data_IF_101704155630
#
_entry.id   IF_101704155630
#
_cell.length_a   1.000
_cell.length_b   1.000
_cell.length_c   1.000
_cell.angle_alpha   90.00
_cell.angle_beta   90.00
_cell.angle_gamma   90.00
#
_symmetry.space_group_name_H-M   'P 1'
#
loop_
_entity.id
_entity.type
_entity.pdbx_description
1 polymer ?
#
# COMPACT_ATOMS: atom_id res chain seq x y z
N UNK A 1 18.14 27.41 -30.94
CA UNK A 1 18.14 26.38 -29.83
C UNK A 1 17.51 26.97 -28.19
N UNK A 2 16.83 26.18 -27.69
CA UNK A 2 16.25 26.25 -26.20
C UNK A 2 16.28 24.70 -25.90
N UNK A 3 16.44 24.53 -24.60
CA UNK A 3 16.11 23.59 -23.76
C UNK A 3 15.76 23.86 -22.47
N UNK A 4 14.43 23.51 -22.22
CA UNK A 4 14.15 22.57 -20.96
C UNK A 4 13.59 23.56 -19.55
N UNK A 5 12.66 24.01 -19.38
CA UNK A 5 12.38 23.72 -18.03
C UNK A 5 10.57 22.93 -17.71
N UNK A 6 10.62 22.06 -17.12
CA UNK A 6 8.94 21.95 -16.24
C UNK A 6 8.23 21.16 -17.05
N UNK A 7 8.34 20.04 -17.33
CA UNK A 7 6.83 18.73 -17.14
C UNK A 7 7.03 18.45 -15.48
N UNK A 8 6.08 18.92 -14.89
CA UNK A 8 5.71 18.59 -13.39
C UNK A 8 5.62 16.50 -13.66
N UNK A 9 6.79 16.51 -13.12
CA UNK A 9 6.56 14.76 -13.09
C UNK A 9 5.67 13.87 -12.74
N UNK A 10 4.44 13.30 -13.71
CA UNK A 10 3.62 12.17 -13.28
C UNK A 10 4.24 10.78 -13.65
N UNK A 11 4.12 10.26 -11.86
CA UNK A 11 4.12 9.26 -12.04
C UNK A 11 3.50 8.23 -12.79
N UNK A 12 3.86 6.95 -13.45
CA UNK A 12 2.84 6.18 -13.89
C UNK A 12 2.28 5.23 -12.75
N UNK A 13 1.41 4.91 -12.85
CA UNK A 13 0.44 3.95 -11.77
C UNK A 13 1.55 2.74 -11.55
N UNK A 14 1.78 2.05 -12.61
CA UNK A 14 2.65 0.81 -12.47
C UNK A 14 4.40 0.89 -12.08
N UNK A 15 4.82 2.28 -12.00
CA UNK A 15 6.04 2.59 -11.42
C UNK A 15 5.91 2.70 -10.06
N UNK A 16 5.01 3.66 -9.85
CA UNK A 16 4.18 3.48 -8.30
C UNK A 16 4.16 2.06 -7.70
N UNK A 17 3.28 0.70 -8.18
CA UNK A 17 3.41 0.03 -7.76
C UNK A 17 4.54 -1.18 -7.62
N UNK A 18 5.50 -0.84 -8.43
CA UNK A 18 6.59 -1.70 -8.36
C UNK A 18 7.66 -0.74 -7.04
N UNK A 19 7.34 0.16 -6.98
CA UNK A 19 7.98 1.29 -5.50
C UNK A 19 7.59 0.25 -4.41
N UNK A 20 5.93 -0.02 -4.16
CA UNK A 20 5.48 -0.12 -3.26
C UNK A 20 5.30 -1.43 -3.07
N UNK A 21 5.93 -1.99 -4.04
CA UNK A 21 6.40 -3.80 -3.73
C UNK A 21 7.54 -3.84 -3.59
N UNK A 22 8.68 -2.67 -3.61
CA UNK A 22 10.23 -2.65 -3.54
C UNK A 22 10.30 -2.78 -1.92
N UNK A 23 9.30 -1.64 -1.14
CA UNK A 23 9.09 -1.49 0.09
C UNK A 23 8.76 -2.70 0.93
N UNK A 24 7.39 -3.50 0.42
CA UNK A 24 6.90 -4.66 0.88
C UNK A 24 8.14 -5.40 0.96
N UNK A 25 8.60 -5.55 -0.12
CA UNK A 25 9.71 -7.00 0.30
C UNK A 25 11.18 -6.76 0.82
N UNK A 26 11.34 -5.17 1.29
CA UNK A 26 12.05 -4.54 1.84
C UNK A 26 12.02 -5.28 3.77
N UNK A 27 10.58 -4.88 4.01
CA UNK A 27 9.68 -4.89 5.16
C UNK A 27 9.38 -6.91 5.10
N UNK A 28 9.43 -7.45 4.16
CA UNK A 28 9.19 -8.96 4.36
C UNK A 28 7.39 -9.05 4.34
N UNK A 29 6.50 -7.94 4.00
CA UNK A 29 5.69 -7.77 3.81
C UNK A 29 4.53 -8.49 2.80
N UNK A 30 3.64 -9.16 2.70
CA UNK A 30 2.71 -9.04 1.68
C UNK A 30 1.78 -7.49 1.04
N UNK A 31 2.11 -7.83 0.18
CA UNK A 31 1.54 -6.85 -1.08
C UNK A 31 -0.25 -6.55 -0.18
N UNK A 32 -0.45 -7.83 -0.22
CA UNK A 32 -2.30 -7.79 -0.23
C UNK A 32 -2.41 -7.24 1.58
N UNK A 33 -1.23 -7.71 2.20
CA UNK A 33 -2.20 -6.99 3.41
C UNK A 33 -1.67 -5.96 3.81
N UNK A 34 -0.69 -5.39 2.94
CA UNK A 34 -0.32 -3.73 3.33
C UNK A 34 -1.83 -3.16 2.35
N UNK A 35 -2.14 -3.48 1.68
CA UNK A 35 -3.14 -2.98 0.76
C UNK A 35 -5.09 -3.20 1.28
N UNK A 36 -4.90 -4.18 2.27
CA UNK A 36 -5.97 -4.89 2.72
C UNK A 36 -6.27 -3.53 4.45
N UNK A 37 -5.16 -4.06 4.98
CA UNK A 37 -4.74 -3.49 5.99
C UNK A 37 -5.14 -1.73 5.73
N UNK A 38 -4.54 -1.40 5.10
CA UNK A 38 -4.47 0.12 4.60
C UNK A 38 -5.67 0.54 4.20
N UNK A 39 -6.53 -0.20 3.33
CA UNK A 39 -7.95 0.32 3.06
C UNK A 39 -8.53 -0.05 4.13
N UNK A 40 -8.41 -0.45 5.31
CA UNK A 40 -9.48 -0.63 6.86
C UNK A 40 -8.89 0.37 7.41
N UNK A 41 -8.01 1.25 7.11
CA UNK A 41 -7.51 1.82 7.99
C UNK A 41 -8.22 3.38 8.21
N UNK A 42 -8.97 3.76 7.60
CA UNK A 42 -9.47 4.80 7.14
C UNK A 42 -10.82 4.26 8.28
N UNK A 43 -11.26 5.82 9.33
CA UNK A 43 -12.88 5.29 10.21
C UNK A 43 -13.76 5.12 9.51
N UNK A 44 -14.57 5.77 7.96
CA UNK A 44 -15.31 5.61 7.28
C UNK A 44 -15.15 4.36 6.56
N UNK A 45 -14.30 3.81 6.56
CA UNK A 45 -13.95 2.24 5.92
C UNK A 45 -14.46 1.53 6.55
N UNK A 46 -16.11 0.81 6.59
CA UNK A 46 -16.34 -0.69 7.34
C UNK A 46 -15.88 -1.84 7.29
N UNK A 47 -15.80 -2.47 5.96
CA UNK A 47 -15.22 -3.16 5.55
C UNK A 47 -14.75 -3.37 4.25
N UNK A 48 -13.89 -3.95 4.02
CA UNK A 48 -12.88 -4.14 2.58
C UNK A 48 -13.76 -5.91 1.73
N UNK A 49 -14.00 -5.31 1.00
CA UNK A 49 -14.66 -6.69 -0.26
C UNK A 49 -13.16 -7.00 -1.13
N UNK A 50 -12.39 -8.22 -0.78
CA UNK A 50 -11.18 -8.73 -1.85
C UNK A 50 -12.18 -9.31 -2.71
N UNK A 51 -11.61 -8.88 -4.33
CA UNK A 51 -12.29 -9.65 -5.38
C UNK A 51 -11.70 -11.38 -5.29
N UNK A 52 -12.30 -12.40 -5.02
CA UNK A 52 -11.44 -13.38 -4.85
C UNK A 52 -12.95 -14.32 -6.09
N UNK A 53 -11.72 -15.21 -6.85
CA UNK A 53 -12.54 -15.84 -7.94
C UNK A 53 -12.41 -17.35 -7.62
N UNK A 54 -11.74 -17.65 -6.21
CA UNK A 54 -11.91 -18.76 -5.52
C UNK A 54 -11.88 -18.76 -4.14
N UNK A 55 -12.66 -19.75 -3.71
CA UNK A 55 -13.00 -19.68 -2.01
C UNK A 55 -11.67 -20.01 -1.20
N UNK A 56 -10.89 -21.01 -1.74
CA UNK A 56 -9.43 -20.87 -0.94
C UNK A 56 -8.92 -19.59 -0.75
N UNK A 57 -9.25 -18.60 -1.31
CA UNK A 57 -8.59 -17.09 -0.86
C UNK A 57 -9.31 -16.48 0.31
N UNK A 58 -10.19 -16.85 0.95
CA UNK A 58 -10.65 -16.44 2.33
C UNK A 58 -9.87 -16.38 3.36
N UNK A 59 -9.07 -17.86 3.00
CA UNK A 59 -7.99 -17.75 4.46
C UNK A 59 -6.71 -17.13 4.09
N UNK A 60 -6.70 -16.57 2.79
CA UNK A 60 -5.55 -15.68 2.78
C UNK A 60 -5.80 -14.19 2.79
N UNK A 61 -7.09 -14.15 2.73
CA UNK A 61 -7.37 -12.31 3.18
C UNK A 61 -7.40 -12.74 4.77
N UNK A 62 -8.03 -13.65 5.23
CA UNK A 62 -7.78 -13.45 6.81
C UNK A 62 -6.64 -13.60 7.43
N UNK A 63 -5.68 -14.49 6.52
CA UNK A 63 -4.07 -14.04 7.06
C UNK A 63 -3.77 -12.70 6.84
N UNK A 64 -3.85 -12.55 5.44
CA UNK A 64 -2.87 -10.59 5.12
C UNK A 64 -3.59 -9.87 6.14
N UNK A 65 -5.09 -9.77 6.59
CA UNK A 65 -5.58 -8.91 7.85
C UNK A 65 -4.55 -9.19 8.92
N UNK A 66 -4.33 -10.38 9.21
CA UNK A 66 -3.74 -10.99 10.72
C UNK A 66 -2.13 -10.73 10.29
N UNK A 67 -1.55 -10.44 9.51
CA UNK A 67 -0.17 -10.05 9.16
C UNK A 67 0.52 -8.77 10.22
N UNK A 68 1.24 -9.37 10.82
CA UNK A 68 1.76 -8.14 11.72
C UNK A 68 2.75 -7.04 10.21
N UNK A 69 2.32 -6.01 10.45
CA UNK A 69 3.03 -4.60 9.67
C UNK A 69 3.70 -4.03 10.75
N UNK A 70 4.70 -3.53 10.65
CA UNK A 70 5.39 -2.63 11.74
C UNK A 70 5.03 -0.86 11.19
N UNK A 71 4.69 -0.24 12.29
CA UNK A 71 4.68 1.31 12.12
C UNK A 71 5.72 1.93 11.31
N UNK A 72 6.58 1.67 11.33
CA UNK A 72 8.05 2.01 10.19
C UNK A 72 7.63 1.47 9.16
N UNK A 73 6.75 0.46 8.37
CA UNK A 73 6.74 0.22 7.03
C UNK A 73 5.69 1.34 6.60
N UNK A 74 4.87 2.11 7.26
CA UNK A 74 4.26 3.09 7.05
C UNK A 74 4.40 3.96 6.98
N UNK A 75 5.27 4.54 8.02
CA UNK A 75 5.89 6.12 7.49
C UNK A 75 7.34 5.87 6.41
N UNK A 76 7.61 4.50 6.22
CA UNK A 76 8.38 4.45 4.70
C UNK A 76 7.61 4.60 3.73
N UNK A 77 6.60 4.17 3.34
CA UNK A 77 5.67 4.34 2.50
C UNK A 77 5.13 6.18 2.37
N UNK A 78 5.21 6.82 3.62
CA UNK A 78 4.88 8.48 3.27
C UNK A 78 6.04 9.38 3.25
N UNK A 79 7.47 8.68 3.37
CA UNK A 79 8.36 9.23 3.27
C UNK A 79 8.82 9.33 1.72
N UNK A 80 8.66 7.96 0.82
CA UNK A 80 8.77 7.57 -0.44
C UNK A 80 7.62 8.58 -0.75
N UNK A 81 6.44 9.30 -0.23
CA UNK A 81 5.58 9.50 -0.82
C UNK A 81 4.80 8.84 -2.08
N UNK A 82 4.66 7.29 -1.66
CA UNK A 82 3.76 6.32 -2.07
C UNK A 82 2.31 6.36 -1.80
N UNK A 83 1.99 6.78 -0.36
CA UNK A 83 0.79 7.34 0.30
C UNK A 83 0.86 8.54 0.59
N UNK A 84 -0.57 9.31 0.59
CA UNK A 84 -0.68 10.35 1.32
C UNK A 84 -0.01 10.75 2.59
N UNK A 85 0.64 11.63 2.80
CA UNK A 85 1.28 12.19 4.38
C UNK A 85 0.41 11.88 5.28
N UNK A 86 -0.73 12.18 5.16
CA UNK A 86 -1.97 12.01 6.13
C UNK A 86 -2.81 11.32 5.90
N UNK A 87 -2.31 10.40 4.79
CA UNK A 87 -3.62 9.04 4.89
C UNK A 87 -3.51 8.16 6.15
N UNK A 88 -4.27 7.99 6.95
CA UNK A 88 -4.94 6.97 8.22
C UNK A 88 -3.86 5.87 7.43
N UNK A 89 -3.25 5.36 8.45
CA UNK A 89 -2.46 3.75 8.67
C UNK A 89 -2.94 2.88 9.87
N UNK A 90 -3.00 1.70 9.98
CA UNK A 90 -3.29 0.99 11.24
C UNK A 90 -2.01 1.85 12.09
N UNK A 91 -3.09 1.33 13.52
CA UNK A 91 -1.89 1.84 15.27
C UNK A 91 -1.87 0.54 15.41
N UNK A 92 -0.69 -0.47 15.13
CA UNK A 92 -0.58 -1.18 15.85
C UNK A 92 0.40 -0.95 16.75
#
# INVERSE_FOLDING_TARGET
MIFVSSESGVQTPAAKVDRIRAVCRQYGISVKAAALQFSLAHPAARAAIPGSTKPDHVAEDVAAISERIPAEFWTALRQERLIAPDAPVPTT
#
